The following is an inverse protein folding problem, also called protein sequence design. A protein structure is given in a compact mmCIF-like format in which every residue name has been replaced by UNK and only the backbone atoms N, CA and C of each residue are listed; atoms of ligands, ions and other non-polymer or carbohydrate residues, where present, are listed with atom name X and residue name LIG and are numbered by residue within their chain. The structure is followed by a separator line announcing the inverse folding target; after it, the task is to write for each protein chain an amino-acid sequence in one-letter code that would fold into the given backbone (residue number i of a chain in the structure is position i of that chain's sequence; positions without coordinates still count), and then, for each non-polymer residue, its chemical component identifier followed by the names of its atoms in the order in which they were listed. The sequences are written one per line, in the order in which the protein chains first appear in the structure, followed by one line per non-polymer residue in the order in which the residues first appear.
data_IF_417136800660
#
_entry.id   IF_417136800660
#
_cell.length_a   1.000
_cell.length_b   1.000
_cell.length_c   1.000
_cell.angle_alpha   90.00
_cell.angle_beta   90.00
_cell.angle_gamma   90.00
#
_symmetry.space_group_name_H-M   'P 1'
#
loop_
_entity.id
_entity.type
_entity.pdbx_description
1 polymer ?
#
# COMPACT_ATOMS: atom_id res chain seq x y z
N UNK A 1 -2.23 -35.26 5.71
CA UNK A 1 -3.06 -34.29 4.78
C UNK A 1 -3.56 -33.57 5.61
N UNK A 2 -3.72 -32.47 6.45
CA UNK A 2 -4.90 -31.81 7.39
C UNK A 2 -6.10 -32.10 6.06
N UNK A 3 -6.93 -32.28 6.77
CA UNK A 3 -8.02 -31.99 6.12
C UNK A 3 -8.67 -30.15 6.81
N UNK A 4 -9.01 -29.60 6.10
CA UNK A 4 -9.59 -28.24 6.35
C UNK A 4 -10.91 -28.17 6.16
N UNK A 5 -11.86 -28.18 6.78
CA UNK A 5 -13.28 -28.23 6.39
C UNK A 5 -13.56 -26.40 6.95
N UNK A 6 -13.57 -26.29 5.50
CA UNK A 6 -13.98 -24.55 5.71
C UNK A 6 -15.79 -24.44 6.30
N UNK A 7 -15.72 -24.22 7.35
CA UNK A 7 -17.08 -24.06 7.77
C UNK A 7 -17.82 -22.83 7.30
N UNK A 8 -19.40 -23.06 6.91
CA UNK A 8 -19.89 -22.33 6.43
C UNK A 8 -20.04 -20.82 7.30
N UNK A 9 -19.48 -19.58 6.33
CA UNK A 9 -19.46 -18.65 7.39
C UNK A 9 -17.88 -18.15 7.76
N UNK A 10 -17.34 -19.07 8.03
CA UNK A 10 -15.78 -19.00 8.26
C UNK A 10 -14.61 -18.24 7.15
N UNK A 11 -14.60 -17.01 7.48
CA UNK A 11 -13.65 -16.11 6.09
C UNK A 11 -12.03 -16.93 5.94
N UNK A 12 -11.83 -17.39 5.25
CA UNK A 12 -10.15 -17.98 4.97
C UNK A 12 -9.34 -17.07 5.63
N UNK A 13 -8.48 -17.00 6.88
CA UNK A 13 -7.46 -16.42 7.07
C UNK A 13 -6.68 -16.27 5.70
N UNK A 14 -6.63 -16.53 5.09
CA UNK A 14 -5.75 -16.06 3.60
C UNK A 14 -6.09 -15.79 2.82
N UNK A 15 -7.57 -15.29 2.89
CA UNK A 15 -8.43 -14.63 2.22
C UNK A 15 -8.71 -13.06 2.72
N UNK A 16 -8.89 -13.28 3.71
CA UNK A 16 -8.66 -12.43 4.10
C UNK A 16 -7.19 -11.20 4.61
N UNK A 17 -6.49 -11.58 4.87
CA UNK A 17 -5.22 -10.85 4.55
C UNK A 17 -4.70 -10.69 3.26
N UNK A 18 -4.84 -11.41 2.16
CA UNK A 18 -4.89 -10.95 1.28
C UNK A 18 -5.81 -9.64 0.53
N UNK A 19 -7.14 -9.64 1.31
CA UNK A 19 -7.71 -8.56 1.22
C UNK A 19 -6.75 -7.36 2.05
N UNK A 20 -6.82 -7.41 3.01
CA UNK A 20 -6.29 -6.16 3.86
C UNK A 20 -4.65 -5.58 3.31
N UNK A 21 -3.91 -6.85 2.13
CA UNK A 21 -2.91 -6.58 1.67
C UNK A 21 -2.96 -5.26 0.36
N UNK A 22 -4.33 -6.01 -0.53
CA UNK A 22 -5.12 -5.35 -1.24
C UNK A 22 -5.48 -3.99 -0.79
N UNK A 23 -6.23 -3.83 0.23
CA UNK A 23 -6.61 -1.96 0.42
C UNK A 23 -5.35 -1.45 0.79
N UNK A 24 -4.58 -2.06 2.13
CA UNK A 24 -2.98 -1.21 1.89
C UNK A 24 -2.70 -1.04 0.61
N UNK A 25 -2.49 -1.74 -0.16
CA UNK A 25 -1.44 -1.05 -1.45
C UNK A 25 -2.43 -0.41 -2.31
N UNK A 26 -3.47 -0.22 -2.37
CA UNK A 26 -4.37 0.39 -3.06
C UNK A 26 -4.30 1.99 -2.73
N UNK A 27 -4.41 1.95 -0.99
CA UNK A 27 -4.32 3.59 -0.32
C UNK A 27 -2.79 4.00 -0.48
N UNK A 28 -1.65 2.87 -0.20
CA UNK A 28 -0.19 3.56 -0.46
C UNK A 28 0.13 3.62 -2.10
N UNK A 29 -0.75 2.96 -3.14
CA UNK A 29 -0.42 3.45 -4.15
C UNK A 29 -0.97 5.03 -4.64
N UNK A 30 -1.89 5.45 -3.82
CA UNK A 30 -2.43 6.89 -3.79
C UNK A 30 -1.79 8.02 -3.38
N UNK A 31 -1.39 7.55 -2.06
CA UNK A 31 -1.14 8.78 -1.28
C UNK A 31 0.68 8.72 -1.87
N UNK A 32 1.14 7.67 -2.38
CA UNK A 32 2.63 7.71 -2.07
C UNK A 32 3.27 8.41 -3.54
N UNK A 33 4.73 9.51 -3.30
CA UNK A 33 5.22 9.96 -4.21
C UNK A 33 6.18 9.05 -4.58
N UNK A 34 6.04 8.73 -6.11
CA UNK A 34 6.86 7.32 -6.47
C UNK A 34 7.19 7.78 -7.98
N UNK A 35 7.93 7.34 -8.75
CA UNK A 35 8.60 7.50 -10.22
C UNK A 35 7.44 6.54 -10.51
N UNK A 36 6.89 7.24 -12.08
CA UNK A 36 6.12 6.43 -12.92
C UNK A 36 7.12 5.24 -13.70
N UNK A 37 7.84 5.67 -13.84
CA UNK A 37 8.98 4.72 -14.87
C UNK A 37 9.99 4.54 -13.70
N UNK A 38 10.86 3.55 -14.81
CA UNK A 38 12.06 3.13 -13.62
C UNK A 38 13.28 2.75 -15.44
N UNK A 39 12.72 3.00 -16.55
CA UNK A 39 13.93 2.97 -17.18
C UNK A 39 14.73 4.00 -16.94
N UNK A 40 16.23 3.42 -17.91
CA UNK A 40 17.47 4.47 -18.16
C UNK A 40 17.69 5.53 -18.99
N UNK A 41 16.37 5.27 -20.03
CA UNK A 41 16.11 6.01 -21.15
C UNK A 41 14.94 6.91 -20.84
N UNK A 42 15.41 8.34 -21.24
CA UNK A 42 14.14 9.38 -21.25
C UNK A 42 12.71 8.95 -21.92
N UNK A 43 11.54 8.79 -21.24
CA UNK A 43 10.10 8.44 -21.83
C UNK A 43 9.61 9.09 -23.40
N UNK A 44 10.37 10.38 -23.39
CA UNK A 44 10.36 10.51 -25.05
C UNK A 44 10.62 9.82 -25.74
N UNK A 45 11.99 9.45 -25.70
CA UNK A 45 12.78 8.40 -26.87
C UNK A 45 12.32 7.54 -26.74
N UNK A 46 12.15 6.64 -25.62
CA UNK A 46 11.68 5.26 -25.64
C UNK A 46 10.57 5.09 -26.73
N UNK A 47 9.44 6.45 -26.56
CA UNK A 47 8.17 6.26 -27.60
C UNK A 47 8.72 6.31 -28.77
N UNK A 48 9.87 6.78 -29.00
CA UNK A 48 10.24 7.50 -30.04
C UNK A 48 10.78 5.64 -31.08
N UNK A 49 10.20 5.19 -32.42
CA UNK A 49 10.05 4.17 -33.57
C UNK A 49 11.50 4.04 -33.82
N UNK A 50 12.10 5.40 -34.02
CA UNK A 50 13.58 5.67 -34.25
C UNK A 50 14.45 4.94 -33.38
N UNK A 51 14.33 5.37 -32.13
CA UNK A 51 15.11 5.14 -31.28
C UNK A 51 14.94 3.53 -30.34
N UNK A 52 14.01 2.94 -30.98
CA UNK A 52 14.12 1.64 -30.46
C UNK A 52 14.72 0.94 -31.71
N UNK A 53 15.25 0.84 -32.65
CA UNK A 53 15.85 -0.10 -33.59
C UNK A 53 17.06 0.53 -33.38
N UNK A 54 17.75 1.76 -32.39
CA UNK A 54 19.07 2.10 -32.29
C UNK A 54 19.43 2.03 -30.67
N UNK A 55 18.44 1.42 -29.94
CA UNK A 55 18.56 1.31 -28.40
C UNK A 55 19.36 0.78 -27.55
N UNK A 56 19.43 -0.82 -28.46
CA UNK A 56 20.90 -1.28 -28.33
C UNK A 56 22.14 -0.39 -27.86
N UNK A 57 22.53 0.33 -29.04
CA UNK A 57 23.93 1.13 -29.01
C UNK A 57 24.07 1.83 -27.54
N UNK A 58 23.03 2.26 -27.11
CA UNK A 58 23.08 3.05 -25.76
C UNK A 58 22.70 2.48 -24.36
N UNK A 59 23.01 1.24 -24.57
CA UNK A 59 22.70 0.38 -23.13
C UNK A 59 24.09 0.44 -22.21
N UNK A 60 24.22 0.47 -21.04
CA UNK A 60 24.97 0.99 -19.95
C UNK A 60 25.33 1.98 -19.84
N UNK A 61 25.03 3.52 -20.65
CA UNK A 61 25.02 4.45 -20.70
C UNK A 61 24.60 5.52 -18.78
N UNK A 62 25.47 5.58 -18.62
CA UNK A 62 25.47 6.74 -17.55
C UNK A 62 24.28 8.54 -17.35
N UNK A 63 23.38 8.35 -17.26
CA UNK A 63 23.16 10.00 -17.49
C UNK A 63 23.86 10.55 -16.51
N UNK A 64 23.71 12.09 -16.42
CA UNK A 64 24.05 12.81 -15.31
C UNK A 64 22.54 12.70 -14.77
N UNK A 65 22.83 12.51 -13.37
CA UNK A 65 21.56 12.93 -12.13
C UNK A 65 21.00 14.32 -12.73
N UNK A 66 21.39 15.36 -13.18
CA UNK A 66 21.37 16.68 -13.29
C UNK A 66 20.34 16.35 -14.62
N UNK A 67 20.26 15.71 -15.33
CA UNK A 67 19.88 15.74 -16.50
C UNK A 67 18.31 14.45 -16.48
N UNK A 68 18.35 13.71 -15.75
CA UNK A 68 17.48 12.89 -15.27
C UNK A 68 16.13 13.13 -15.63
N UNK A 69 15.22 13.06 -16.72
CA UNK A 69 13.97 13.29 -16.34
C UNK A 69 13.06 12.05 -16.14
N UNK A 70 12.90 12.35 -14.59
CA UNK A 70 11.95 11.27 -14.06
C UNK A 70 10.34 11.92 -14.13
N UNK A 71 9.63 11.29 -14.22
CA UNK A 71 8.33 11.38 -14.17
C UNK A 71 7.40 10.72 -12.96
N UNK A 72 7.99 11.50 -12.17
CA UNK A 72 6.52 11.31 -10.80
C UNK A 72 5.29 11.15 -10.62
N UNK A 73 5.06 10.42 -9.67
CA UNK A 73 3.73 10.13 -9.81
C UNK A 73 3.49 10.93 -8.37
N UNK A 74 2.73 11.99 -8.46
CA UNK A 74 2.55 12.86 -7.48
C UNK A 74 1.17 12.64 -7.17
N UNK A 75 0.54 12.60 -5.86
CA UNK A 75 -0.63 12.03 -5.50
C UNK A 75 -1.82 13.28 -5.67
N UNK A 76 -2.64 13.14 -6.37
CA UNK A 76 -4.00 14.01 -6.88
C UNK A 76 -4.43 14.33 -5.92
N UNK A 77 -5.92 15.46 -5.53
CA UNK A 77 -6.29 15.89 -4.62
C UNK A 77 -7.48 14.49 -4.80
N UNK A 78 -8.17 14.03 -5.74
CA UNK A 78 -9.00 13.15 -5.64
C UNK A 78 -8.49 11.86 -5.31
N UNK A 79 -7.63 11.47 -5.75
CA UNK A 79 -7.05 10.27 -4.92
C UNK A 79 -6.59 10.16 -3.71
N UNK A 80 -6.39 11.35 -3.29
CA UNK A 80 -6.19 11.49 -1.83
C UNK A 80 -7.78 11.15 -1.31
N UNK A 81 -8.44 12.29 -1.66
CA UNK A 81 -9.81 11.63 -1.15
C UNK A 81 -9.93 10.24 -1.14
N UNK A 82 -10.19 9.53 -2.15
CA UNK A 82 -10.45 8.18 -2.40
C UNK A 82 -9.60 7.54 -1.34
N UNK A 83 -8.25 7.81 -0.82
CA UNK A 83 -7.39 6.88 -0.40
C UNK A 83 -8.26 6.89 1.27
N UNK A 84 -8.52 8.27 1.72
CA UNK A 84 -9.75 8.71 2.92
C UNK A 84 -10.96 8.07 2.95
N UNK A 85 -11.36 7.71 1.76
CA UNK A 85 -12.96 6.89 1.44
C UNK A 85 -12.44 5.94 2.06
N UNK A 86 -11.60 5.25 1.61
CA UNK A 86 -10.85 3.81 1.36
C UNK A 86 -10.78 3.15 3.09
N UNK A 87 -9.96 4.23 3.64
CA UNK A 87 -9.47 3.57 5.08
C UNK A 87 -10.88 4.12 6.11
N UNK A 88 -12.14 5.35 5.65
CA UNK A 88 -13.06 4.56 6.32
C UNK A 88 -13.59 3.99 6.72
N UNK A 89 -14.11 3.33 5.10
CA UNK A 89 -14.73 2.10 4.75
C UNK A 89 -14.26 0.85 5.60
N UNK A 90 -12.95 0.66 5.17
CA UNK A 90 -12.27 -0.59 5.32
C UNK A 90 -11.77 -0.75 7.24
N UNK A 91 -11.00 0.45 7.49
CA UNK A 91 -9.84 0.61 8.22
C UNK A 91 -10.77 1.17 10.08
N UNK A 92 -11.82 2.13 9.75
CA UNK A 92 -12.07 2.79 11.09
C UNK A 92 -12.99 1.99 11.81
N UNK A 93 -13.87 0.94 11.44
CA UNK A 93 -14.31 0.07 12.34
C UNK A 93 -13.48 -0.85 13.01
N UNK A 94 -12.73 -1.45 12.29
CA UNK A 94 -11.61 -2.72 12.97
C UNK A 94 -10.87 -1.66 14.23
N UNK A 95 -10.22 -0.66 13.80
CA UNK A 95 -9.53 0.75 14.44
C UNK A 95 -10.80 0.85 15.73
N UNK A 96 -11.72 1.19 15.58
CA UNK A 96 -12.50 1.25 16.69
C UNK A 96 -12.69 0.40 17.94
N UNK A 97 -12.97 -1.24 16.92
CA UNK A 97 -13.04 -1.85 18.33
C UNK A 97 -11.65 -2.85 18.94
N UNK A 98 -10.42 -1.93 18.33
CA UNK A 98 -9.27 -2.12 19.10
C UNK A 98 -9.09 -1.46 19.77
N UNK A 99 -9.47 -0.40 19.54
CA UNK A 99 -9.26 0.89 21.02
C UNK A 99 -10.24 0.46 22.09
N UNK A 100 -11.76 -0.18 21.62
CA UNK A 100 -12.22 -0.58 22.84
C UNK A 100 -11.94 -1.63 23.74
N UNK A 101 -11.34 -2.39 23.19
CA UNK A 101 -10.67 -3.81 23.17
C UNK A 101 -9.31 -3.66 24.45
N UNK A 102 -8.61 -2.47 24.01
CA UNK A 102 -7.55 -1.82 24.66
C UNK A 102 -8.33 -0.93 25.76
N UNK A 103 -9.20 -0.43 25.89
CA UNK A 103 -9.84 0.36 27.10
C UNK A 103 -10.11 -0.90 28.16
N UNK A 104 -10.94 -1.50 27.94
CA UNK A 104 -11.54 -2.77 28.54
C UNK A 104 -10.43 -3.55 29.34
N UNK A 105 -9.20 -3.73 28.22
CA UNK A 105 -8.27 -3.94 29.01
C UNK A 105 -7.56 -3.59 30.27
N UNK A 106 -7.23 -2.35 30.21
CA UNK A 106 -7.01 -1.25 31.26
C UNK A 106 -7.78 -0.95 32.37
N UNK A 107 -8.74 -0.98 32.20
CA UNK A 107 -9.75 -0.96 33.22
C UNK A 107 -9.67 -2.31 33.99
N UNK A 108 -9.67 -3.62 33.44
CA UNK A 108 -9.58 -4.28 34.41
C UNK A 108 -7.77 -4.48 34.65
N UNK A 109 -7.19 -4.07 34.44
CA UNK A 109 -5.71 -3.71 34.99
C UNK A 109 -5.54 -3.04 36.09
N UNK A 110 -6.50 -1.96 36.04
CA UNK A 110 -6.53 -1.03 36.83
C UNK A 110 -7.42 -1.55 38.27
N UNK A 111 -8.22 -2.21 37.88
CA UNK A 111 -9.20 -2.79 39.19
C UNK A 111 -8.61 -4.70 39.80
N UNK A 112 -7.57 -4.49 39.22
CA UNK A 112 -6.46 -5.94 39.61
C UNK A 112 -5.67 -5.24 40.67
N UNK A 113 -5.17 -4.46 40.21
CA UNK A 113 -4.69 -3.25 41.19
C UNK A 113 -4.90 -3.57 42.46
N UNK A 114 -6.08 -2.49 42.41
CA UNK A 114 -6.78 -2.33 43.97
C UNK A 114 -7.26 -3.46 44.25
N UNK A 115 -7.21 -4.46 43.84
CA UNK A 115 -7.83 -5.75 44.56
C UNK A 115 -6.24 -6.49 45.58
N UNK A 116 -5.20 -5.69 45.00
CA UNK A 116 -3.98 -5.75 45.63
C UNK A 116 -3.35 -5.28 46.74
N UNK A 117 -3.95 -4.18 47.14
CA UNK A 117 -3.60 -3.40 47.77
C UNK A 117 -4.59 -3.45 48.82
#
# INVERSE_FOLDING_TARGET
VLKYEERPGVISLQVFKAANKLVRSLIHSLITCRPKEYRSVDPKLWNNPGWKNLHYEHWGNVIDLSAANVSWNVPSPEGLQWAADLAAKYINSSAQVLRRYHSEAQEWANHREDMEV
#
